data_IF_800326553482
#
_entry.id   IF_800326553482
#
_cell.length_a   1.000
_cell.length_b   1.000
_cell.length_c   1.000
_cell.angle_alpha   90.00
_cell.angle_beta   90.00
_cell.angle_gamma   90.00
#
_symmetry.space_group_name_H-M   'P 1'
#
loop_
_entity.id
_entity.type
_entity.pdbx_description
1 polymer ?
#
# COMPACT_ATOMS: atom_id res chain seq x y z
N UNK A 1 -7.17 2.39 1.32
CA UNK A 1 -7.45 3.61 2.03
C UNK A 1 -8.08 4.76 1.36
N UNK A 2 -8.85 5.54 2.56
CA UNK A 2 -9.94 6.78 1.84
C UNK A 2 -9.00 8.08 1.87
N UNK A 3 -8.88 9.08 1.10
CA UNK A 3 -8.88 10.20 0.41
C UNK A 3 -9.33 11.34 0.56
N UNK A 4 -10.01 12.19 1.12
CA UNK A 4 -11.40 12.78 1.33
C UNK A 4 -11.23 14.49 1.06
N UNK A 5 -11.50 14.96 0.08
CA UNK A 5 -11.57 16.77 -0.05
C UNK A 5 -12.86 17.00 0.60
N UNK A 6 -12.76 18.11 1.51
CA UNK A 6 -13.93 18.02 2.13
C UNK A 6 -14.84 19.18 1.84
N UNK A 7 -13.88 20.16 0.64
CA UNK A 7 -13.89 21.21 0.79
C UNK A 7 -15.39 20.97 -0.67
N UNK A 8 -14.72 19.63 -2.04
CA UNK A 8 -15.28 18.97 -2.74
C UNK A 8 -16.13 18.32 -2.86
N UNK A 9 -16.24 17.34 -1.32
CA UNK A 9 -17.02 16.79 -0.55
C UNK A 9 -17.20 15.20 -1.51
N UNK A 10 -15.68 14.88 -1.98
CA UNK A 10 -15.68 13.93 -2.61
C UNK A 10 -14.52 13.01 -1.68
N UNK A 11 -14.67 11.62 -2.59
CA UNK A 11 -13.70 10.77 -1.51
C UNK A 11 -12.69 10.17 -2.78
N UNK A 12 -11.42 10.09 -2.67
CA UNK A 12 -10.54 9.32 -3.68
C UNK A 12 -10.31 8.25 -2.74
N UNK A 13 -11.03 6.51 -3.38
CA UNK A 13 -10.60 5.36 -2.82
C UNK A 13 -9.47 4.69 -3.78
N UNK A 14 -8.44 4.36 -2.86
CA UNK A 14 -6.90 3.50 -3.39
C UNK A 14 -7.27 2.03 -2.56
N UNK A 15 -8.11 1.25 -3.10
CA UNK A 15 -8.50 -0.21 -2.91
C UNK A 15 -7.77 -1.18 -3.44
N UNK A 16 -7.02 -1.90 -2.32
CA UNK A 16 -5.72 -2.78 -2.91
C UNK A 16 -6.01 -4.44 -1.94
N UNK A 17 -5.63 -5.13 -2.61
CA UNK A 17 -5.70 -6.82 -1.70
C UNK A 17 -4.93 -6.98 -0.42
N UNK A 18 -5.64 -7.42 0.21
CA UNK A 18 -5.10 -8.05 1.63
C UNK A 18 -3.47 -8.53 1.72
N UNK A 19 -3.03 -8.74 0.49
CA UNK A 19 -1.86 -9.27 0.07
C UNK A 19 -0.92 -7.91 0.63
N UNK A 20 -1.32 -6.45 0.24
CA UNK A 20 -0.81 -5.61 0.78
C UNK A 20 -0.68 -5.22 2.43
N UNK A 21 0.77 -6.08 2.67
CA UNK A 21 0.51 -5.81 4.47
C UNK A 21 0.77 -5.07 5.14
N UNK A 22 1.27 -3.71 4.30
CA UNK A 22 2.51 -2.17 4.82
C UNK A 22 1.74 -1.22 3.77
N UNK A 23 1.96 0.05 4.66
CA UNK A 23 1.37 0.85 3.77
C UNK A 23 2.94 2.36 4.40
N UNK A 24 3.06 2.92 3.15
CA UNK A 24 3.84 3.79 3.72
C UNK A 24 3.39 5.14 3.15
N UNK A 25 3.63 6.25 3.85
CA UNK A 25 3.19 7.62 3.70
C UNK A 25 3.84 8.69 3.68
N UNK A 26 4.16 9.31 2.43
CA UNK A 26 5.38 10.57 1.79
C UNK A 26 4.36 11.48 1.78
N UNK A 27 4.90 13.04 2.12
CA UNK A 27 4.36 14.25 1.63
C UNK A 27 5.07 15.41 1.55
N UNK A 28 6.61 14.54 0.78
CA UNK A 28 7.39 15.65 0.54
C UNK A 28 8.04 16.71 1.37
N UNK A 29 8.87 16.36 2.34
CA UNK A 29 8.76 17.61 3.62
C UNK A 29 7.61 18.53 3.44
N UNK A 30 6.15 17.57 3.88
CA UNK A 30 4.97 18.47 4.23
C UNK A 30 4.92 19.53 2.46
N UNK A 31 5.06 19.49 1.59
CA UNK A 31 5.10 20.38 0.52
C UNK A 31 3.35 21.10 0.41
N UNK A 32 2.73 20.26 0.55
CA UNK A 32 1.34 20.54 0.74
C UNK A 32 0.83 20.52 -0.63
N UNK A 33 1.45 19.46 -1.91
CA UNK A 33 1.23 19.63 -2.86
C UNK A 33 0.96 18.42 -3.76
N UNK A 34 1.07 17.53 -2.87
CA UNK A 34 0.60 15.82 -2.67
C UNK A 34 1.15 14.95 -1.71
N UNK A 35 0.90 13.76 -1.75
CA UNK A 35 1.57 13.29 -0.98
C UNK A 35 1.18 11.52 -1.68
N UNK A 36 2.67 10.03 -1.19
CA UNK A 36 2.17 9.15 -1.59
C UNK A 36 1.68 8.13 -0.79
N UNK A 37 0.36 7.90 -1.27
CA UNK A 37 0.62 6.48 -0.45
C UNK A 37 0.55 4.94 -0.73
N UNK A 38 1.38 4.58 -0.17
CA UNK A 38 2.15 3.48 -0.85
C UNK A 38 1.99 2.25 -0.52
N UNK A 39 0.99 1.18 -1.00
CA UNK A 39 0.50 0.02 -0.38
C UNK A 39 2.15 -0.84 -0.87
N UNK A 40 2.46 -1.54 0.14
CA UNK A 40 3.65 -2.41 -0.01
C UNK A 40 3.28 -3.66 0.45
N UNK A 41 3.66 -4.77 0.02
CA UNK A 41 3.30 -6.13 0.18
C UNK A 41 4.59 -6.70 1.15
N UNK A 42 5.46 -6.42 2.11
CA UNK A 42 6.24 -6.22 2.90
C UNK A 42 6.86 -4.72 3.36
N UNK A 43 7.18 -5.53 4.65
CA UNK A 43 8.12 -4.55 5.48
C UNK A 43 8.87 -4.25 4.48
N UNK A 44 9.77 -2.36 4.95
CA UNK A 44 10.77 -2.31 4.57
C UNK A 44 12.12 -2.83 5.46
N UNK A 45 12.57 -3.24 4.32
CA UNK A 45 14.16 -4.17 5.07
C UNK A 45 13.66 -5.25 5.37
N UNK A 46 12.47 -6.15 4.89
CA UNK A 46 12.13 -7.17 5.51
C UNK A 46 12.83 -8.50 5.44
N UNK A 47 13.90 -8.85 4.23
CA UNK A 47 14.81 -9.48 4.24
C UNK A 47 15.90 -10.00 5.21
N UNK A 48 16.24 -8.74 5.96
CA UNK A 48 17.35 -8.25 7.35
C UNK A 48 16.10 -8.22 8.51
N UNK A 49 15.19 -8.30 8.60
CA UNK A 49 14.67 -7.82 9.97
C UNK A 49 13.74 -9.80 10.70
N UNK A 50 14.38 -9.69 11.64
CA UNK A 50 14.11 -10.65 12.32
C UNK A 50 12.53 -11.03 13.29
N UNK A 51 11.49 -11.13 12.06
CA UNK A 51 10.36 -11.15 12.58
C UNK A 51 9.56 -11.89 12.10
N UNK A 52 8.35 -12.80 12.40
CA UNK A 52 8.04 -13.78 11.24
C UNK A 52 7.27 -13.36 10.08
N UNK A 53 7.61 -13.86 9.33
CA UNK A 53 7.39 -13.80 7.67
C UNK A 53 6.07 -13.16 7.53
N UNK A 54 4.76 -13.89 8.05
CA UNK A 54 3.29 -13.17 7.96
C UNK A 54 3.67 -11.63 8.54
N UNK A 55 4.25 -11.31 9.90
CA UNK A 55 3.91 -10.13 10.12
C UNK A 55 4.85 -8.97 8.80
N UNK A 56 5.82 -9.31 8.53
CA UNK A 56 6.99 -8.78 7.61
C UNK A 56 6.08 -8.86 6.29
N UNK A 57 5.00 -9.14 5.62
CA UNK A 57 4.45 -9.61 4.48
C UNK A 57 5.65 -10.45 3.82
N UNK A 58 7.06 -11.01 4.01
CA UNK A 58 7.84 -11.63 2.91
C UNK A 58 7.71 -13.27 3.10
N UNK A 59 7.56 -13.25 1.51
CA UNK A 59 7.19 -14.64 0.86
C UNK A 59 8.04 -14.92 -0.04
N UNK A 60 8.72 -16.56 -0.33
CA UNK A 60 9.25 -16.83 -1.58
C UNK A 60 8.00 -17.30 -2.65
N UNK A 61 8.55 -17.60 -4.09
CA UNK A 61 7.80 -18.60 -4.99
C UNK A 61 8.46 -19.39 -5.35
N UNK A 62 8.03 -20.24 -5.60
CA UNK A 62 8.72 -22.19 -6.10
C UNK A 62 8.95 -21.32 -8.07
N UNK A 63 9.86 -22.84 -8.54
CA UNK A 63 9.95 -22.75 -10.14
C UNK A 63 8.90 -22.93 -10.19
N UNK A 64 8.14 -22.05 -10.96
CA UNK A 64 7.02 -21.99 -11.84
C UNK A 64 5.41 -21.39 -10.94
N UNK A 65 5.50 -21.08 -9.71
CA UNK A 65 4.81 -19.94 -9.07
C UNK A 65 4.34 -18.78 -9.85
N UNK A 66 3.38 -18.38 -9.80
CA UNK A 66 2.78 -17.09 -10.28
C UNK A 66 2.32 -16.06 -9.25
N UNK A 67 2.74 -15.10 -9.14
CA UNK A 67 2.07 -14.02 -8.04
C UNK A 67 1.11 -12.83 -8.65
N UNK A 68 0.57 -12.40 -8.69
CA UNK A 68 -0.69 -11.49 -9.06
C UNK A 68 -0.97 -10.95 -7.74
N UNK A 69 -0.89 -9.12 -8.25
CA UNK A 69 -1.99 -8.72 -7.42
C UNK A 69 -3.07 -7.36 -8.25
N UNK A 70 -4.01 -7.18 -7.86
CA UNK A 70 -4.84 -5.88 -8.55
C UNK A 70 -5.22 -4.64 -7.37
N UNK A 71 -4.58 -3.56 -7.77
CA UNK A 71 -5.16 -2.22 -7.06
C UNK A 71 -6.38 -1.62 -7.94
N UNK A 72 -7.51 -0.80 -7.12
CA UNK A 72 -8.10 0.42 -8.09
C UNK A 72 -8.01 1.60 -7.39
N UNK A 73 -8.08 2.40 -8.28
CA UNK A 73 -8.47 3.68 -7.78
C UNK A 73 -9.87 3.99 -8.81
N UNK A 74 -10.68 4.44 -7.65
CA UNK A 74 -11.86 5.32 -7.67
C UNK A 74 -12.33 6.59 -6.66
N UNK A 75 -13.24 6.86 -7.45
CA UNK A 75 -13.89 8.32 -6.59
C UNK A 75 -15.32 7.62 -5.92
N UNK A 76 -15.67 7.50 -4.97
CA UNK A 76 -16.82 7.26 -3.88
C UNK A 76 -17.82 8.48 -3.95
N UNK A 77 -18.77 8.42 -4.38
CA UNK A 77 -19.95 9.14 -4.79
C UNK A 77 -19.91 10.07 -3.44
#
# INVERSE_FOLDING_TARGET
>A
MELTDTRLGKTLVYDVGNSYKQWMVWNNKASRKFFCPEPQINLVNAPNVNLPADDIGLFGLAPGDIWEATSRLYLKG
#
